data_IF_016180632665
#
_entry.id   IF_016180632665
#
_cell.length_a   1.000
_cell.length_b   1.000
_cell.length_c   1.000
_cell.angle_alpha   90.00
_cell.angle_beta   90.00
_cell.angle_gamma   90.00
#
_symmetry.space_group_name_H-M   'P 1'
#
loop_
_entity.id
_entity.type
_entity.pdbx_description
1 polymer ?
#
# COMPACT_ATOMS: atom_id res chain seq x y z
N UNK A 1 -46.99 -3.49 29.82
CA UNK A 1 -45.74 -2.26 29.70
C UNK A 1 -44.59 -3.45 28.76
N UNK A 2 -44.30 -2.01 27.89
CA UNK A 2 -43.08 -2.74 26.63
C UNK A 2 -41.67 -3.08 27.66
N UNK A 3 -41.57 -3.84 27.10
CA UNK A 3 -39.52 -4.27 27.66
C UNK A 3 -39.03 -3.85 26.60
N UNK A 4 -38.87 -2.34 26.40
CA UNK A 4 -37.80 -1.81 25.90
C UNK A 4 -36.45 -2.37 25.79
N UNK A 5 -36.19 -3.90 24.91
CA UNK A 5 -34.94 -3.97 24.89
C UNK A 5 -33.94 -3.09 24.15
N UNK A 6 -33.11 -2.71 24.65
CA UNK A 6 -32.00 -1.79 23.88
C UNK A 6 -31.18 -1.95 22.90
N UNK A 7 -31.26 -1.29 22.42
CA UNK A 7 -31.19 -0.89 20.83
C UNK A 7 -29.82 -0.40 21.08
N UNK A 8 -28.33 -1.68 20.24
CA UNK A 8 -27.63 -1.09 19.43
C UNK A 8 -26.61 0.22 19.56
N UNK A 9 -26.71 0.08 20.83
CA UNK A 9 -24.98 0.88 21.38
C UNK A 9 -23.62 0.56 21.41
N UNK A 10 -23.69 -0.03 19.85
CA UNK A 10 -22.18 -0.66 19.67
C UNK A 10 -21.49 0.49 19.67
N UNK A 11 -20.29 0.65 20.49
CA UNK A 11 -19.09 2.08 21.01
C UNK A 11 -19.09 2.51 19.32
N UNK A 12 -18.89 3.81 19.26
CA UNK A 12 -19.13 4.55 18.13
C UNK A 12 -17.48 4.13 17.71
N UNK A 13 -17.00 4.46 18.60
CA UNK A 13 -15.27 4.17 18.40
C UNK A 13 -14.60 2.92 17.76
N UNK A 14 -15.47 1.59 18.17
CA UNK A 14 -15.26 0.18 17.95
C UNK A 14 -15.51 0.40 15.87
N UNK A 15 -16.74 0.83 15.78
CA UNK A 15 -17.09 0.90 14.27
C UNK A 15 -16.31 1.65 13.34
N UNK A 16 -16.19 2.63 14.27
CA UNK A 16 -14.78 3.74 13.10
C UNK A 16 -13.50 2.54 13.08
N UNK A 17 -12.86 2.03 13.95
CA UNK A 17 -11.68 1.43 14.24
C UNK A 17 -11.70 0.40 13.15
N UNK A 18 -12.73 -0.21 12.81
CA UNK A 18 -13.30 -1.39 12.14
C UNK A 18 -12.99 -0.84 10.45
N UNK A 19 -13.54 0.06 10.02
CA UNK A 19 -14.22 1.00 8.77
C UNK A 19 -12.30 1.49 8.73
N UNK A 20 -11.27 1.41 9.81
CA UNK A 20 -9.89 2.02 8.95
C UNK A 20 -9.59 0.94 8.82
N UNK A 21 -9.71 0.09 9.69
CA UNK A 21 -8.93 -1.51 9.56
C UNK A 21 -8.99 -1.91 7.69
N UNK A 22 -10.65 -1.58 7.62
CA UNK A 22 -10.89 -2.08 6.37
C UNK A 22 -9.95 -1.35 4.82
N UNK A 23 -10.07 -0.01 5.52
CA UNK A 23 -9.42 1.12 4.07
C UNK A 23 -8.33 0.97 4.05
N UNK A 24 -7.23 0.66 5.13
CA UNK A 24 -5.95 -0.24 4.96
C UNK A 24 -5.92 -1.02 4.54
N UNK A 25 -6.59 -2.38 4.59
CA UNK A 25 -6.34 -3.09 3.86
C UNK A 25 -7.13 -3.32 2.46
N UNK A 26 -8.03 -2.40 1.82
CA UNK A 26 -8.07 -1.92 0.60
C UNK A 26 -6.70 -1.25 0.02
N UNK A 27 -6.06 -0.69 0.67
CA UNK A 27 -5.01 0.37 0.08
C UNK A 27 -4.10 -1.25 -0.26
N UNK A 28 -3.26 -1.89 0.90
CA UNK A 28 -3.07 -2.75 0.77
C UNK A 28 -3.27 -3.67 -0.97
N UNK A 29 -4.35 -4.41 -1.22
CA UNK A 29 -5.03 -4.99 -2.18
C UNK A 29 -4.58 -4.07 -3.57
N UNK A 30 -4.84 -2.42 -3.59
CA UNK A 30 -4.24 -1.92 -4.82
C UNK A 30 -2.86 -2.26 -4.71
N UNK A 31 -2.13 -1.37 -3.79
CA UNK A 31 -0.93 -1.56 -3.62
C UNK A 31 -0.05 -3.12 -4.49
N UNK A 32 -0.84 -3.90 -4.21
CA UNK A 32 -0.19 -5.54 -4.55
C UNK A 32 -1.14 -5.90 -5.70
N UNK A 33 -2.12 -5.23 -6.62
CA UNK A 33 -2.31 -4.75 -7.76
C UNK A 33 -1.70 -4.31 -8.73
N UNK A 34 -1.20 -2.94 -8.50
CA UNK A 34 -0.39 -2.18 -9.10
C UNK A 34 1.34 -2.86 -9.24
N UNK A 35 1.43 -3.29 -8.05
CA UNK A 35 3.00 -3.97 -7.86
C UNK A 35 3.06 -5.36 -8.89
N UNK A 36 1.39 -6.04 -8.77
CA UNK A 36 1.61 -7.13 -9.67
C UNK A 36 1.34 -7.27 -11.47
N UNK A 37 0.99 -5.83 -11.66
CA UNK A 37 1.08 -5.33 -12.87
C UNK A 37 2.24 -4.42 -13.22
N UNK A 38 2.89 -4.13 -12.20
CA UNK A 38 4.53 -3.91 -12.80
C UNK A 38 5.51 -5.12 -12.85
N UNK A 39 4.80 -5.99 -12.94
CA UNK A 39 5.54 -7.16 -12.45
C UNK A 39 5.48 -8.18 -13.56
N UNK A 40 4.14 -7.94 -14.61
CA UNK A 40 3.77 -8.69 -15.87
C UNK A 40 4.02 -7.93 -16.64
N UNK A 41 4.49 -6.24 -16.72
CA UNK A 41 4.73 -5.45 -17.56
C UNK A 41 6.15 -5.88 -18.31
N UNK A 42 6.66 -6.17 -17.91
CA UNK A 42 8.08 -6.63 -19.37
C UNK A 42 7.87 -7.66 -20.11
N UNK A 43 6.76 -8.59 -20.07
CA UNK A 43 6.26 -9.75 -20.67
C UNK A 43 5.26 -8.79 -21.84
N UNK A 44 5.20 -7.90 -21.95
CA UNK A 44 3.81 -6.95 -22.91
C UNK A 44 4.68 -5.39 -23.75
N UNK A 45 5.64 -5.33 -22.81
CA UNK A 45 6.54 -4.09 -23.47
C UNK A 45 7.89 -4.52 -23.53
N UNK A 46 8.56 -4.13 -24.35
CA UNK A 46 9.76 -4.55 -24.20
C UNK A 46 10.78 -3.87 -23.45
N UNK A 47 11.73 -4.73 -22.85
CA UNK A 47 12.28 -4.35 -21.65
C UNK A 47 12.96 -3.59 -21.59
N UNK A 48 13.05 -2.36 -21.30
CA UNK A 48 13.92 -1.13 -21.10
C UNK A 48 14.74 -1.52 -20.05
N UNK A 49 16.02 -2.35 -20.08
CA UNK A 49 17.12 -2.68 -19.10
C UNK A 49 16.31 -3.47 -17.53
N UNK A 50 17.14 -4.36 -16.94
CA UNK A 50 16.91 -4.90 -15.78
C UNK A 50 16.47 -4.51 -14.24
N UNK A 51 15.86 -2.84 -14.70
CA UNK A 51 15.91 -2.40 -12.98
C UNK A 51 14.57 -1.84 -13.52
N UNK A 52 13.36 -1.91 -14.14
CA UNK A 52 12.30 -1.22 -14.15
C UNK A 52 11.16 -2.31 -13.31
N UNK A 53 11.39 -3.32 -12.78
CA UNK A 53 10.84 -4.26 -12.17
C UNK A 53 11.67 -3.74 -10.41
N UNK A 54 12.33 -3.47 -9.98
CA UNK A 54 13.20 -3.37 -8.64
C UNK A 54 12.30 -2.86 -7.36
N UNK A 55 11.37 -2.23 -7.42
CA UNK A 55 10.39 -2.28 -6.33
C UNK A 55 8.85 -3.26 -6.56
N UNK A 56 8.84 -3.64 -7.58
CA UNK A 56 7.55 -4.80 -7.72
C UNK A 56 7.72 -6.01 -7.00
N UNK A 57 8.75 -6.59 -7.39
CA UNK A 57 8.66 -7.87 -6.44
C UNK A 57 8.82 -7.88 -4.36
N UNK A 58 9.39 -6.84 -4.14
CA UNK A 58 9.53 -6.32 -2.67
C UNK A 58 8.13 -6.01 -2.15
N UNK A 59 7.25 -4.74 -3.24
CA UNK A 59 5.93 -4.81 -2.55
C UNK A 59 5.01 -5.66 -3.03
N UNK A 60 5.09 -6.29 -3.66
CA UNK A 60 4.18 -7.96 -3.96
C UNK A 60 4.13 -8.57 -2.61
N UNK A 61 5.49 -9.40 -2.08
CA UNK A 61 5.68 -9.69 -1.05
C UNK A 61 5.52 -9.37 0.24
N UNK A 62 5.70 -7.91 0.16
CA UNK A 62 5.20 -7.18 1.92
C UNK A 62 3.84 -7.35 1.90
N UNK A 63 3.25 -6.28 0.83
CA UNK A 63 1.75 -6.15 0.86
C UNK A 63 0.76 -7.63 0.94
N UNK A 64 1.74 -8.47 0.19
CA UNK A 64 0.72 -9.69 0.58
C UNK A 64 0.90 -10.43 2.44
N UNK A 65 2.20 -10.39 2.69
CA UNK A 65 2.34 -10.34 4.03
C UNK A 65 1.10 -9.60 5.15
N UNK A 66 1.48 -7.86 4.86
CA UNK A 66 0.63 -7.55 5.13
C UNK A 66 -1.05 -7.73 5.36
N UNK A 67 -1.16 -7.99 4.06
CA UNK A 67 -2.73 -8.48 3.83
C UNK A 67 -3.15 -9.59 4.82
N UNK A 68 -2.02 -10.47 4.89
CA UNK A 68 -2.66 -11.75 5.85
C UNK A 68 -1.95 -11.38 7.20
N UNK A 69 -1.41 -10.51 7.57
CA UNK A 69 -1.61 -10.24 8.94
C UNK A 69 -2.25 -9.21 9.14
N UNK A 70 -3.26 -8.63 8.30
CA UNK A 70 -4.43 -8.00 8.75
C UNK A 70 -5.67 -8.89 9.22
N UNK A 71 -5.68 -9.91 7.79
CA UNK A 71 -6.70 -10.67 8.12
C UNK A 71 -6.41 -11.70 9.47
N UNK A 72 -5.46 -12.22 9.85
CA UNK A 72 -5.18 -12.71 11.46
C UNK A 72 -5.46 -11.72 12.60
N UNK A 73 -5.47 -10.21 12.21
CA UNK A 73 -5.22 -8.99 13.34
C UNK A 73 -4.29 -9.26 13.80
N UNK A 74 -2.55 -9.62 13.38
CA UNK A 74 -1.65 -9.57 14.26
C UNK A 74 -0.67 -8.42 13.56
N UNK A 75 -1.00 -7.48 12.81
CA UNK A 75 -0.72 -6.56 12.79
C UNK A 75 0.24 -5.57 13.57
N UNK A 76 1.35 -5.72 13.70
CA UNK A 76 2.55 -4.94 14.31
C UNK A 76 2.72 -3.43 13.67
N UNK A 77 2.28 -2.36 14.31
CA UNK A 77 2.18 -1.16 13.94
C UNK A 77 3.31 -0.28 13.09
N UNK A 78 4.31 -0.54 14.11
CA UNK A 78 5.57 -0.05 13.45
C UNK A 78 6.63 -0.23 12.66
N UNK A 79 6.08 -2.17 12.37
CA UNK A 79 7.06 -2.68 11.42
C UNK A 79 6.09 -2.21 9.80
N UNK A 80 4.54 -2.18 9.90
CA UNK A 80 3.95 -1.49 8.63
C UNK A 80 4.46 -0.11 8.60
N UNK A 81 5.03 0.77 9.17
CA UNK A 81 5.72 1.87 9.13
C UNK A 81 7.01 1.88 8.39
N UNK A 82 7.46 1.06 9.07
CA UNK A 82 9.27 0.95 8.19
C UNK A 82 9.23 0.32 6.83
N UNK A 83 8.18 -0.69 6.99
CA UNK A 83 7.70 -0.94 5.21
C UNK A 83 7.51 0.33 4.34
N UNK A 84 6.43 0.79 4.87
CA UNK A 84 5.86 1.99 3.87
C UNK A 84 7.46 2.53 3.54
N UNK A 85 8.14 3.15 4.79
CA UNK A 85 8.99 4.36 4.37
C UNK A 85 10.50 3.60 3.41
N UNK A 86 10.63 2.16 3.57
CA UNK A 86 11.61 1.73 2.69
C UNK A 86 10.66 1.43 1.27
N UNK A 87 9.95 1.10 1.37
CA UNK A 87 8.97 0.82 -0.02
C UNK A 87 8.86 2.61 -1.02
N UNK A 88 8.52 2.93 -0.28
CA UNK A 88 8.22 4.79 -0.49
C UNK A 88 9.99 5.12 -1.23
N UNK A 89 10.66 4.92 -0.56
CA UNK A 89 12.50 5.08 -0.94
C UNK A 89 12.66 4.29 -2.20
N UNK A 90 12.76 2.65 -1.99
CA UNK A 90 12.73 2.12 -3.24
C UNK A 90 11.72 2.58 -4.77
N UNK A 91 10.52 2.06 -4.21
CA UNK A 91 9.72 3.26 -5.52
C UNK A 91 10.18 4.20 -6.18
N UNK A 92 10.68 5.52 -5.51
CA UNK A 92 11.21 6.79 -5.76
C UNK A 92 12.30 6.21 -6.11
N UNK A 93 13.77 5.24 -5.70
CA UNK A 93 14.47 5.18 -6.76
C UNK A 93 14.32 4.73 -8.22
N UNK A 94 13.51 3.90 -8.08
CA UNK A 94 12.92 3.04 -9.28
C UNK A 94 12.49 4.53 -10.00
N UNK A 95 11.63 5.06 -9.55
CA UNK A 95 11.29 6.37 -10.68
C UNK A 95 12.35 7.51 -11.07
N UNK A 96 13.12 7.52 -10.17
CA UNK A 96 14.30 8.61 -10.40
C UNK A 96 15.30 8.11 -11.76
N UNK A 97 15.64 6.19 -11.58
CA UNK A 97 16.55 5.42 -12.54
C UNK A 97 15.47 5.84 -14.06
N UNK A 98 14.23 5.48 -13.57
CA UNK A 98 13.52 5.44 -15.10
C UNK A 98 13.38 6.79 -16.02
N UNK A 99 13.30 7.96 -14.97
CA UNK A 99 13.36 9.53 -15.52
C UNK A 99 15.01 9.81 -16.20
N UNK A 100 16.22 9.12 -15.54
CA UNK A 100 17.43 9.81 -15.90
C UNK A 100 17.82 8.34 -16.95
N UNK A 101 17.03 7.05 -17.23
CA UNK A 101 17.78 5.95 -18.07
C UNK A 101 16.38 6.05 -19.09
N UNK A 102 15.34 6.30 -18.53
CA UNK A 102 14.30 6.11 -19.50
C UNK A 102 13.50 6.62 -20.35
N UNK A 103 13.69 6.03 -22.05
CA UNK A 103 13.28 6.65 -23.13
C UNK A 103 11.63 7.06 -23.01
N UNK A 104 10.98 7.02 -24.23
CA UNK A 104 9.55 7.33 -24.20
C UNK A 104 8.46 6.12 -23.29
N UNK A 105 9.25 5.14 -23.59
CA UNK A 105 8.75 3.79 -22.74
C UNK A 105 8.97 3.52 -21.71
N UNK A 106 9.72 4.66 -21.10
CA UNK A 106 9.60 4.28 -19.66
C UNK A 106 8.29 5.25 -18.89
N UNK A 107 7.46 6.07 -19.62
CA UNK A 107 6.56 6.69 -19.50
C UNK A 107 5.87 6.05 -18.76
N UNK A 108 4.93 4.63 -19.47
CA UNK A 108 3.98 3.81 -18.75
C UNK A 108 4.79 2.89 -17.23
N UNK A 109 5.69 2.78 -17.36
CA UNK A 109 6.56 2.44 -15.92
C UNK A 109 6.47 3.13 -15.17
N UNK A 110 6.55 4.67 -15.44
CA UNK A 110 6.99 5.70 -14.46
C UNK A 110 5.67 6.10 -13.84
N UNK A 111 4.10 6.09 -14.72
CA UNK A 111 3.01 6.11 -14.04
C UNK A 111 2.66 5.19 -13.02
N UNK A 112 2.93 4.04 -13.46
CA UNK A 112 2.77 2.82 -12.19
C UNK A 112 3.37 3.31 -10.88
N UNK A 113 4.72 3.53 -10.93
CA UNK A 113 5.51 3.79 -10.11
C UNK A 113 5.14 5.43 -9.36
N UNK A 114 4.48 6.40 -9.91
CA UNK A 114 3.98 7.34 -9.31
C UNK A 114 2.50 7.20 -8.53
N UNK A 115 1.75 6.55 -9.18
CA UNK A 115 0.60 5.96 -8.63
C UNK A 115 0.68 4.88 -7.20
N UNK A 116 1.83 4.03 -7.04
CA UNK A 116 2.58 3.31 -5.81
C UNK A 116 3.06 4.42 -5.56
N UNK A 117 3.91 5.59 -5.64
CA UNK A 117 3.77 6.28 -4.67
C UNK A 117 3.04 7.32 -3.90
N UNK A 118 1.94 7.43 -4.84
CA UNK A 118 0.43 8.07 -4.41
C UNK A 118 0.03 7.03 -2.84
N UNK A 119 -0.03 5.36 -3.57
CA UNK A 119 -0.77 5.26 -2.83
C UNK A 119 -0.19 5.36 -1.04
N UNK A 120 1.31 4.44 -0.97
CA UNK A 120 2.04 4.84 -0.20
C UNK A 120 2.01 5.81 0.52
N UNK A 121 2.17 7.43 0.17
CA UNK A 121 1.82 8.91 0.94
C UNK A 121 0.29 8.25 1.50
N UNK A 122 -0.73 7.96 0.91
CA UNK A 122 -2.09 7.86 1.49
C UNK A 122 -2.19 6.61 2.54
N UNK A 123 -1.27 5.93 2.56
CA UNK A 123 -1.14 4.95 3.66
C UNK A 123 -0.43 5.59 4.88
N UNK A 124 0.43 6.19 4.96
CA UNK A 124 1.34 6.71 5.78
C UNK A 124 0.30 7.96 6.66
N UNK A 125 -0.71 8.84 5.25
CA UNK A 125 -1.81 9.39 6.15
C UNK A 125 -2.77 9.12 7.04
N UNK A 126 -3.28 7.54 6.66
CA UNK A 126 -4.40 6.90 7.15
C UNK A 126 -3.79 6.58 8.17
N UNK A 127 -2.59 5.67 8.82
CA UNK A 127 -2.05 5.70 9.54
C UNK A 127 -1.68 6.70 10.49
N UNK A 128 -0.82 7.56 10.17
CA UNK A 128 -0.68 8.88 11.22
C UNK A 128 -2.33 9.41 11.70
N UNK A 129 -2.97 9.52 10.65
CA UNK A 129 -4.76 9.60 11.76
C UNK A 129 -5.29 8.94 12.20
N UNK A 130 -5.36 7.54 12.30
CA UNK A 130 -5.60 6.42 13.14
C UNK A 130 -4.56 6.48 14.57
N UNK A 131 -3.47 6.15 14.34
CA UNK A 131 -2.67 5.96 15.49
C UNK A 131 -2.31 7.48 15.87
N UNK A 132 -2.27 8.77 15.81
CA UNK A 132 -1.31 9.96 16.23
C UNK A 132 -0.24 10.19 15.99
N UNK A 133 0.50 11.41 16.42
CA UNK A 133 1.98 11.32 16.47
C UNK A 133 2.03 10.43 17.65
N UNK A 134 1.83 9.36 18.23
CA UNK A 134 3.14 8.66 19.17
C UNK A 134 3.74 7.62 18.96
N UNK A 135 4.69 8.36 18.83
CA UNK A 135 6.17 7.96 18.67
C UNK A 135 6.67 8.22 20.03
#
# INVERSE_FOLDING_TARGET
MSDMIINDSVPVDKKWNELIKYNIFIMKLIEFGLALLLCIMPNIVDPVDSFYCLASAPTLMISFHLIVLYVVDQVQPEAEFYYLVIQLFVTTIALLNLIFVGRLIGAIYGLFYVDLIIAFIMDLNYIRKQRGFRY
#
